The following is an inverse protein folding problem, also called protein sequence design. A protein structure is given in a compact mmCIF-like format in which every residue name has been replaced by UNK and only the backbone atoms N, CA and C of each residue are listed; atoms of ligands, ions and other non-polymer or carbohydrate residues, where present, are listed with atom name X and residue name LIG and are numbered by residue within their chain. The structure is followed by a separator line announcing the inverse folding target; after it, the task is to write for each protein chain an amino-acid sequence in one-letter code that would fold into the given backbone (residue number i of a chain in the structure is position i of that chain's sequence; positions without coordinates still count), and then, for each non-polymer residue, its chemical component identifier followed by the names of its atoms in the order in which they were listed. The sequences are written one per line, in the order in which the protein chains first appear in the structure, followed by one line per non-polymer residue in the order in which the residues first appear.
data_IF_322035134987
#
_entry.id   IF_322035134987
#
_cell.length_a   1.000
_cell.length_b   1.000
_cell.length_c   1.000
_cell.angle_alpha   90.00
_cell.angle_beta   90.00
_cell.angle_gamma   90.00
#
_symmetry.space_group_name_H-M   'P 1'
#
loop_
_entity.id
_entity.type
_entity.pdbx_description
1 polymer ?
#
# COMPACT_ATOMS: atom_id res chain seq x y z
N UNK A 1 -20.79 -14.58 59.72
CA UNK A 1 -20.05 -15.60 58.75
C UNK A 1 -20.51 -15.40 57.45
N UNK A 2 -19.54 -15.00 56.38
CA UNK A 2 -19.83 -15.27 54.84
C UNK A 2 -20.87 -13.92 54.38
N UNK A 3 -20.83 -12.97 53.54
CA UNK A 3 -20.50 -13.12 52.21
C UNK A 3 -19.40 -12.03 51.92
N UNK A 4 -17.99 -11.77 51.88
CA UNK A 4 -16.95 -10.67 51.65
C UNK A 4 -16.62 -12.01 50.58
N UNK A 5 -17.32 -11.89 49.16
CA UNK A 5 -17.10 -12.22 47.58
C UNK A 5 -18.02 -11.34 46.57
N UNK A 6 -17.64 -10.72 46.43
CA UNK A 6 -18.25 -9.75 45.12
C UNK A 6 -17.38 -8.43 44.53
N UNK A 7 -16.44 -8.36 44.56
CA UNK A 7 -15.70 -7.56 43.77
C UNK A 7 -14.61 -7.85 43.54
N UNK A 8 -14.60 -8.65 42.44
CA UNK A 8 -13.47 -9.11 41.96
C UNK A 8 -13.34 -9.88 40.67
N UNK A 9 -14.38 -9.70 39.84
CA UNK A 9 -14.36 -10.67 38.36
C UNK A 9 -15.12 -9.75 37.22
N UNK A 10 -14.46 -7.93 37.91
CA UNK A 10 -15.03 -7.05 36.49
C UNK A 10 -14.03 -6.44 35.29
N UNK A 11 -12.35 -7.01 35.70
CA UNK A 11 -11.33 -6.99 34.65
C UNK A 11 -10.20 -8.24 34.39
N UNK A 12 -10.96 -8.74 33.84
CA UNK A 12 -9.65 -8.84 32.77
C UNK A 12 -10.26 -9.26 31.16
N UNK A 13 -11.56 -8.31 30.68
CA UNK A 13 -11.98 -8.67 29.49
C UNK A 13 -11.43 -8.02 28.09
N UNK A 14 -10.78 -7.10 28.63
CA UNK A 14 -9.63 -5.92 27.75
C UNK A 14 -8.54 -6.27 27.45
N UNK A 15 -8.09 -7.29 27.52
CA UNK A 15 -6.87 -7.78 27.16
C UNK A 15 -6.99 -9.07 25.54
N UNK A 16 -7.88 -9.16 25.12
CA UNK A 16 -8.49 -9.72 24.21
C UNK A 16 -8.71 -8.83 22.78
N UNK A 17 -8.70 -7.67 22.91
CA UNK A 17 -8.64 -6.51 21.47
C UNK A 17 -7.28 -6.20 21.30
N UNK A 18 -6.20 -6.53 21.67
CA UNK A 18 -4.48 -6.59 21.40
C UNK A 18 -4.11 -7.62 20.35
N UNK A 19 -5.20 -8.60 20.24
CA UNK A 19 -4.78 -9.69 19.01
C UNK A 19 -5.06 -9.26 17.85
N UNK A 20 -4.46 -8.65 16.87
CA UNK A 20 -4.49 -9.08 15.60
C UNK A 20 -5.33 -7.83 14.79
N UNK A 21 -3.98 -7.11 14.39
CA UNK A 21 -4.56 -6.38 13.68
C UNK A 21 -2.40 -5.65 12.74
N UNK A 22 -1.92 -6.60 12.82
CA UNK A 22 -1.35 -6.60 11.89
C UNK A 22 -2.56 -6.97 10.61
N UNK A 23 -2.47 -5.54 10.35
CA UNK A 23 -3.47 -4.76 8.80
C UNK A 23 -2.42 -5.69 7.65
N UNK A 24 -2.40 -7.16 7.35
CA UNK A 24 -1.88 -6.94 6.09
C UNK A 24 -3.33 -6.70 5.04
N UNK A 25 -2.28 -5.76 4.19
CA UNK A 25 -3.14 -5.37 3.37
C UNK A 25 -3.35 -6.02 2.91
N UNK A 26 -4.71 -6.19 2.26
CA UNK A 26 -5.17 -6.86 1.47
C UNK A 26 -4.41 -6.68 0.20
N UNK A 27 -4.18 -7.34 -0.79
CA UNK A 27 -3.21 -7.20 -2.19
C UNK A 27 -4.70 -6.20 -3.15
N UNK A 28 -4.16 -5.35 -3.83
CA UNK A 28 -5.34 -5.16 -4.44
C UNK A 28 -5.48 -5.46 -5.18
N UNK A 29 -6.90 -5.16 -5.91
CA UNK A 29 -7.82 -6.17 -6.81
C UNK A 29 -6.88 -5.88 -8.19
N UNK A 30 -6.79 -7.23 -8.98
CA UNK A 30 -5.78 -7.71 -10.12
C UNK A 30 -6.39 -6.21 -11.43
N UNK A 31 -7.34 -5.93 -11.48
CA UNK A 31 -7.43 -4.70 -12.28
C UNK A 31 -6.96 -3.22 -11.45
N UNK A 32 -7.27 -3.32 -10.47
CA UNK A 32 -6.13 -1.79 -10.05
C UNK A 32 -5.03 -2.05 -10.30
N UNK A 33 -4.56 -3.51 -10.05
CA UNK A 33 -2.75 -3.31 -10.32
C UNK A 33 -2.56 -3.23 -11.47
N UNK A 34 -3.16 -3.98 -12.53
CA UNK A 34 -3.28 -3.31 -14.05
C UNK A 34 -2.85 -1.86 -14.64
N UNK A 35 -4.31 -1.41 -13.78
CA UNK A 35 -4.19 0.09 -13.97
C UNK A 35 -2.50 0.57 -13.33
N UNK A 36 -1.91 0.41 -12.40
CA UNK A 36 -1.03 0.91 -12.04
C UNK A 36 0.11 0.19 -12.93
N UNK A 37 0.48 -0.54 -13.39
CA UNK A 37 1.01 -1.36 -14.42
C UNK A 37 1.16 -0.23 -15.95
N UNK A 38 0.25 -0.11 -16.14
CA UNK A 38 -0.66 0.24 -17.27
C UNK A 38 -0.12 2.02 -16.97
N UNK A 39 -0.26 2.46 -16.06
CA UNK A 39 0.26 3.89 -15.64
C UNK A 39 2.52 4.34 -16.11
N UNK A 40 2.73 2.84 -15.20
CA UNK A 40 4.21 2.64 -15.69
C UNK A 40 4.39 2.73 -16.86
N UNK A 41 4.27 1.88 -17.79
CA UNK A 41 4.32 1.96 -19.24
C UNK A 41 3.75 3.07 -20.04
N UNK A 42 2.65 3.89 -19.32
CA UNK A 42 2.33 5.28 -20.07
C UNK A 42 3.31 6.34 -19.91
N UNK A 43 3.52 6.65 -18.82
CA UNK A 43 4.47 7.56 -18.27
C UNK A 43 6.32 7.04 -18.88
N UNK A 44 6.45 6.31 -18.88
CA UNK A 44 7.67 5.12 -20.14
C UNK A 44 7.54 5.77 -21.12
N UNK A 45 6.45 5.27 -21.73
CA UNK A 45 5.73 6.16 -23.32
C UNK A 45 6.03 7.45 -23.13
N UNK A 46 5.64 8.15 -22.38
CA UNK A 46 6.33 10.03 -22.66
C UNK A 46 6.90 9.98 -22.23
N UNK A 47 8.11 9.76 -21.58
CA UNK A 47 9.44 10.17 -21.14
C UNK A 47 10.09 10.02 -22.39
N UNK A 48 9.95 8.80 -23.54
CA UNK A 48 10.71 8.26 -24.87
C UNK A 48 10.16 9.68 -25.40
N UNK A 49 8.86 9.78 -25.32
CA UNK A 49 8.33 11.10 -26.33
C UNK A 49 9.02 12.46 -25.94
N UNK A 50 8.91 13.13 -25.10
CA UNK A 50 9.71 13.92 -24.00
C UNK A 50 11.22 14.00 -24.14
N UNK A 51 11.83 13.00 -24.65
CA UNK A 51 13.06 12.83 -24.95
C UNK A 51 13.57 13.02 -26.01
N UNK A 52 12.58 12.52 -27.25
CA UNK A 52 13.04 12.73 -28.55
C UNK A 52 12.12 14.23 -28.97
N UNK A 53 11.71 15.15 -27.85
CA UNK A 53 12.06 16.41 -28.40
C UNK A 53 12.79 17.13 -27.69
N UNK A 54 13.90 16.56 -26.94
CA UNK A 54 15.35 17.62 -26.42
C UNK A 54 14.35 17.91 -25.13
N UNK A 55 14.13 17.58 -24.44
CA UNK A 55 13.27 17.77 -22.79
C UNK A 55 13.69 16.53 -22.08
N UNK A 56 15.30 16.86 -21.50
CA UNK A 56 15.78 15.61 -21.12
C UNK A 56 15.24 15.67 -19.52
N UNK A 57 15.74 16.82 -18.59
CA UNK A 57 14.48 16.88 -17.84
C UNK A 57 13.15 16.56 -17.70
N UNK A 58 12.66 17.06 -18.20
CA UNK A 58 11.04 16.16 -18.48
C UNK A 58 11.08 15.08 -18.51
N UNK A 59 11.63 14.62 -19.34
CA UNK A 59 11.79 12.68 -19.74
C UNK A 59 12.21 12.08 -18.61
N UNK A 60 12.93 12.57 -17.63
CA UNK A 60 14.15 11.97 -16.47
C UNK A 60 12.54 12.17 -15.20
N UNK A 61 11.89 13.16 -15.19
CA UNK A 61 10.70 13.30 -14.34
C UNK A 61 9.65 12.09 -14.71
N UNK A 62 9.31 12.20 -15.72
CA UNK A 62 8.40 10.78 -16.15
C UNK A 62 9.11 9.15 -16.13
N UNK A 63 10.38 9.28 -15.65
CA UNK A 63 10.89 8.11 -15.74
C UNK A 63 10.53 7.77 -13.86
N UNK A 64 10.97 8.93 -13.31
CA UNK A 64 10.62 8.68 -11.49
C UNK A 64 9.20 8.74 -11.19
N UNK A 65 8.32 9.65 -11.84
CA UNK A 65 6.81 8.68 -11.49
C UNK A 65 6.84 7.38 -11.85
N UNK A 66 7.23 6.88 -13.14
CA UNK A 66 6.74 5.57 -13.19
C UNK A 66 7.60 4.98 -12.65
N UNK A 67 8.84 4.70 -11.89
CA UNK A 67 9.57 4.07 -10.88
C UNK A 67 8.82 4.05 -9.41
N UNK A 68 7.95 4.99 -9.41
CA UNK A 68 7.34 5.38 -8.14
C UNK A 68 6.14 4.66 -7.97
N UNK A 69 5.03 4.75 -8.88
CA UNK A 69 3.91 3.89 -9.81
C UNK A 69 4.55 1.86 -9.78
N UNK A 70 5.93 1.80 -10.26
CA UNK A 70 6.48 0.38 -9.86
C UNK A 70 6.64 -0.07 -8.48
N UNK A 71 6.96 0.90 -7.85
CA UNK A 71 7.46 0.98 -6.21
C UNK A 71 5.94 0.29 -5.60
N UNK A 72 4.85 1.35 -6.03
CA UNK A 72 3.50 1.13 -5.09
C UNK A 72 3.17 -0.51 -5.75
N UNK A 73 3.26 -1.12 -7.30
CA UNK A 73 3.17 -2.12 -7.08
C UNK A 73 4.12 -3.42 -6.80
N UNK A 74 4.64 -2.85 -6.30
CA UNK A 74 5.64 -3.90 -5.48
C UNK A 74 5.14 -4.06 -4.32
N UNK A 75 4.84 -3.23 -3.64
CA UNK A 75 4.04 -3.31 -1.91
C UNK A 75 2.66 -3.43 -2.17
N UNK A 76 1.86 -3.34 -3.11
CA UNK A 76 0.71 -3.51 -2.80
C UNK A 76 -0.31 -4.67 -3.76
N UNK A 77 0.41 -5.25 -4.78
CA UNK A 77 -0.22 -5.85 -5.58
C UNK A 77 1.16 -7.38 -6.08
N UNK A 78 2.10 -7.36 -5.76
CA UNK A 78 2.81 -8.40 -5.88
C UNK A 78 3.19 -9.38 -4.33
N UNK A 79 3.00 -10.69 -4.72
CA UNK A 79 3.33 -11.73 -3.95
C UNK A 79 4.11 -11.98 -3.00
#
# INVERSE_FOLDING_TARGET
MKKLVLVLSLLPSFTLLAQDSEKKFNKWPEDTCSLIMQGVGGYLSASDSTRKTGDEEGAQKLVRVAADYATIYDVVCKD
#
